data_IF_262025011397
#
_entry.id   IF_262025011397
#
_cell.length_a   1.000
_cell.length_b   1.000
_cell.length_c   1.000
_cell.angle_alpha   90.00
_cell.angle_beta   90.00
_cell.angle_gamma   90.00
#
_symmetry.space_group_name_H-M   'P 1'
#
loop_
_entity.id
_entity.type
_entity.pdbx_description
1 polymer ?
#
# COMPACT_ATOMS: atom_id res chain seq x y z
N UNK A 1 5.91 4.61 -11.00
CA UNK A 1 4.97 4.39 -10.19
C UNK A 1 4.28 3.07 -9.47
N UNK A 2 3.75 2.93 -10.47
CA UNK A 2 3.29 1.34 -10.42
C UNK A 2 4.70 0.18 -9.89
N UNK A 3 5.73 0.69 -10.81
CA UNK A 3 6.66 -0.15 -10.93
C UNK A 3 7.19 -0.40 -9.17
N UNK A 4 7.72 1.04 -8.90
CA UNK A 4 8.20 1.04 -7.23
C UNK A 4 7.26 0.41 -6.40
N UNK A 5 5.78 0.24 -6.55
CA UNK A 5 4.80 -0.34 -5.88
C UNK A 5 5.31 -2.12 -5.59
N UNK A 6 5.34 -2.48 -6.58
CA UNK A 6 5.86 -3.66 -7.24
C UNK A 6 7.08 -4.20 -6.85
N UNK A 7 8.56 -3.19 -6.89
CA UNK A 7 9.55 -3.60 -6.44
C UNK A 7 9.26 -3.59 -4.79
N UNK A 8 9.34 -2.58 -3.91
CA UNK A 8 8.66 -2.94 -2.35
C UNK A 8 7.48 -4.03 -2.25
N UNK A 9 6.75 -4.31 -2.63
CA UNK A 9 6.20 -5.59 -2.63
C UNK A 9 7.10 -6.83 -2.43
N UNK A 10 7.70 -6.64 -3.68
CA UNK A 10 8.32 -7.90 -4.01
C UNK A 10 9.43 -7.86 -3.14
N UNK A 11 10.29 -7.17 -2.64
CA UNK A 11 11.12 -7.42 -1.22
C UNK A 11 11.09 -7.46 -0.26
N UNK A 12 9.52 -6.38 0.35
CA UNK A 12 8.93 -6.81 1.32
C UNK A 12 8.93 -8.36 1.43
N UNK A 13 8.05 -9.20 0.46
CA UNK A 13 7.69 -10.63 0.51
C UNK A 13 9.19 -11.27 0.70
N UNK A 14 10.49 -10.78 -0.04
CA UNK A 14 11.06 -11.56 0.47
C UNK A 14 11.78 -11.57 2.36
N UNK A 15 11.54 -10.60 2.80
CA UNK A 15 12.02 -10.22 4.17
C UNK A 15 10.72 -10.62 5.31
N UNK A 16 9.49 -11.36 5.11
CA UNK A 16 8.27 -11.47 5.63
C UNK A 16 8.56 -12.23 7.07
N UNK A 17 9.72 -13.52 7.08
CA UNK A 17 9.96 -13.58 8.07
C UNK A 17 10.48 -12.48 9.37
N UNK A 18 11.79 -11.76 8.47
CA UNK A 18 12.05 -11.06 9.81
C UNK A 18 10.68 -9.94 10.08
N UNK A 19 9.87 -9.79 9.17
CA UNK A 19 8.76 -9.12 9.82
C UNK A 19 8.01 -9.27 10.33
N UNK A 20 7.89 -10.95 10.15
CA UNK A 20 6.79 -11.64 11.16
C UNK A 20 7.59 -11.46 12.95
N UNK A 21 8.81 -11.84 12.59
CA UNK A 21 9.97 -11.76 14.16
C UNK A 21 9.60 -9.88 14.41
N UNK A 22 10.22 -9.27 13.83
CA UNK A 22 9.69 -8.10 14.48
C UNK A 22 8.28 -7.39 15.38
N UNK A 23 7.59 -8.24 14.61
CA UNK A 23 6.14 -7.58 14.87
C UNK A 23 5.94 -8.83 16.11
N UNK A 24 6.55 -9.70 16.56
CA UNK A 24 6.25 -10.20 18.11
C UNK A 24 7.14 -9.51 18.75
N UNK A 25 8.06 -9.16 18.62
CA UNK A 25 9.12 -8.28 19.19
C UNK A 25 8.39 -6.75 19.85
N UNK A 26 8.33 -6.18 18.99
CA UNK A 26 7.40 -4.89 18.68
C UNK A 26 6.07 -4.61 19.01
N UNK A 27 5.16 -5.70 19.08
CA UNK A 27 3.66 -5.45 18.86
C UNK A 27 3.22 -6.46 20.48
N UNK A 28 4.36 -7.47 20.61
CA UNK A 28 3.83 -8.17 21.37
C UNK A 28 3.31 -9.49 20.73
N UNK A 29 2.72 -9.69 19.68
CA UNK A 29 1.64 -10.50 19.31
C UNK A 29 1.77 -12.09 19.08
N UNK A 30 1.15 -12.97 19.19
CA UNK A 30 1.73 -14.65 18.73
C UNK A 30 1.83 -14.81 17.64
N UNK A 31 3.43 -15.34 17.32
CA UNK A 31 3.51 -16.00 16.02
C UNK A 31 3.05 -16.44 15.00
N UNK A 32 1.61 -17.04 15.16
CA UNK A 32 0.57 -17.24 14.29
C UNK A 32 0.11 -16.59 13.61
N UNK A 33 -0.60 -15.58 14.63
CA UNK A 33 -1.32 -14.14 14.20
C UNK A 33 0.12 -13.45 13.48
N UNK A 34 1.54 -13.16 13.45
CA UNK A 34 2.49 -11.88 12.86
C UNK A 34 2.57 -12.68 11.59
N UNK A 35 2.62 -14.29 11.60
CA UNK A 35 3.20 -14.87 10.21
C UNK A 35 1.76 -15.40 9.03
N UNK A 36 0.96 -15.67 9.86
CA UNK A 36 -0.66 -15.63 8.98
C UNK A 36 -1.76 -14.11 8.56
N UNK A 37 -1.06 -13.34 9.55
CA UNK A 37 -1.92 -12.17 9.41
C UNK A 37 -1.35 -10.74 8.97
N UNK A 38 -0.72 -10.55 10.17
CA UNK A 38 -0.10 -9.22 9.87
C UNK A 38 0.93 -8.92 9.06
N UNK A 39 2.04 -10.02 8.84
CA UNK A 39 2.87 -9.82 7.67
C UNK A 39 2.73 -10.28 6.38
N UNK A 40 1.08 -10.67 6.15
CA UNK A 40 0.65 -11.33 4.96
C UNK A 40 -0.16 -9.69 4.59
N UNK A 41 -0.84 -9.23 5.19
CA UNK A 41 -2.01 -8.42 5.22
C UNK A 41 -1.37 -7.16 4.26
N UNK A 42 0.00 -6.35 4.30
CA UNK A 42 0.36 -5.45 3.61
C UNK A 42 0.40 -6.16 2.07
N UNK A 43 1.01 -7.24 1.76
CA UNK A 43 1.14 -7.64 0.28
C UNK A 43 -0.54 -7.59 -0.37
N UNK A 44 -0.89 -8.20 0.23
CA UNK A 44 -2.62 -8.35 -0.39
C UNK A 44 -3.00 -7.70 -0.44
N UNK A 45 -3.38 -6.28 0.51
CA UNK A 45 -3.43 -4.57 0.02
C UNK A 45 -2.66 -4.19 -1.77
N UNK A 46 -1.60 -4.02 -1.39
CA UNK A 46 -0.64 -4.30 -2.74
C UNK A 46 -0.95 -4.42 -3.78
N UNK A 47 -1.02 -5.92 -3.94
CA UNK A 47 -1.59 -6.82 -5.17
C UNK A 47 -3.12 -6.23 -5.68
N UNK A 48 -3.44 -5.94 -4.11
CA UNK A 48 -5.71 -5.35 -4.73
C UNK A 48 -5.23 -3.85 -5.57
N UNK A 49 -4.64 -2.99 -4.87
CA UNK A 49 -3.87 -2.02 -5.83
C UNK A 49 -3.51 -1.85 -6.70
N UNK A 50 -2.65 -2.92 -6.89
CA UNK A 50 -1.64 -3.21 -8.67
C UNK A 50 -2.65 -3.69 -9.80
N UNK A 51 -3.73 -4.98 -9.08
CA UNK A 51 -4.70 -4.79 -9.87
C UNK A 51 -5.44 -3.78 -10.59
N UNK A 52 -5.85 -3.14 -9.42
CA UNK A 52 -7.28 -1.57 -9.80
C UNK A 52 -6.68 -0.54 -10.27
N UNK A 53 -5.16 -0.39 -10.58
CA UNK A 53 -4.79 0.93 -10.90
C UNK A 53 -4.71 1.07 -11.99
N UNK A 54 -5.05 -0.42 -13.32
CA UNK A 54 -5.31 -0.24 -15.20
C UNK A 54 -6.52 0.53 -15.09
N UNK A 55 -7.51 -0.31 -14.22
CA UNK A 55 -9.30 0.88 -14.48
C UNK A 55 -8.88 2.23 -13.60
N UNK A 56 -8.30 2.51 -13.35
CA UNK A 56 -8.41 3.75 -12.77
C UNK A 56 -8.09 4.48 -13.75
N UNK A 57 -9.44 5.59 -13.83
CA UNK A 57 -9.74 6.56 -15.33
C UNK A 57 -8.77 8.25 -14.64
N UNK A 58 -7.67 8.55 -15.00
CA UNK A 58 -6.96 9.29 -14.70
C UNK A 58 -7.50 11.00 -15.20
N UNK A 59 -8.27 10.61 -16.41
CA UNK A 59 -8.20 11.89 -17.26
C UNK A 59 -9.75 11.46 -18.06
N UNK A 60 -10.81 11.93 -18.22
CA UNK A 60 -12.15 12.05 -18.27
C UNK A 60 -12.73 13.19 -19.10
N UNK A 61 -13.08 13.00 -20.54
CA UNK A 61 -13.69 13.66 -21.57
C UNK A 61 -15.17 13.89 -21.42
N UNK A 62 -15.39 15.45 -21.47
CA UNK A 62 -17.09 15.83 -20.82
C UNK A 62 -17.08 16.53 -22.51
N UNK A 63 -18.70 16.28 -22.87
CA UNK A 63 -18.44 16.96 -23.96
C UNK A 63 -19.50 18.32 -23.62
N UNK A 64 -19.34 19.33 -24.61
CA UNK A 64 -18.80 19.75 -25.31
C UNK A 64 -17.11 19.71 -25.85
N UNK A 65 -16.81 20.35 -24.76
CA UNK A 65 -15.07 20.60 -25.39
C UNK A 65 -14.06 20.39 -23.80
N UNK A 66 -14.40 19.67 -22.39
CA UNK A 66 -13.52 20.00 -21.04
C UNK A 66 -13.31 18.86 -20.88
N UNK A 67 -12.13 18.46 -20.46
CA UNK A 67 -11.51 17.57 -19.53
C UNK A 67 -11.58 17.04 -18.05
N UNK A 68 -11.41 16.23 -17.41
CA UNK A 68 -11.47 16.05 -15.76
C UNK A 68 -10.13 15.49 -16.06
N UNK A 69 -9.18 15.80 -15.61
CA UNK A 69 -8.42 15.20 -14.77
C UNK A 69 -8.00 15.11 -13.73
N UNK A 70 -7.08 13.77 -12.98
CA UNK A 70 -7.14 13.28 -11.80
C UNK A 70 -5.27 13.78 -11.23
N UNK A 71 -4.85 14.86 -10.84
CA UNK A 71 -3.45 14.97 -10.34
C UNK A 71 -3.43 14.83 -8.87
N UNK A 72 -2.08 14.61 -8.15
CA UNK A 72 -1.52 13.93 -6.98
C UNK A 72 -1.93 15.40 -6.55
N UNK A 73 -2.29 15.37 -4.78
CA UNK A 73 -2.47 16.85 -4.12
C UNK A 73 -1.28 16.68 -3.89
N UNK A 74 0.07 16.34 -3.84
CA UNK A 74 1.63 17.10 -3.27
C UNK A 74 1.82 16.30 -2.05
N UNK A 75 2.49 16.87 -1.31
CA UNK A 75 3.09 16.12 -0.29
C UNK A 75 1.87 15.41 0.98
N UNK A 76 1.93 13.97 1.13
CA UNK A 76 1.16 13.72 2.30
C UNK A 76 1.60 12.82 3.52
N UNK A 77 1.59 13.25 4.78
CA UNK A 77 1.63 13.12 5.89
C UNK A 77 0.90 11.23 6.20
N UNK A 78 1.39 10.84 6.66
CA UNK A 78 1.24 9.18 6.68
C UNK A 78 1.30 8.35 8.51
N UNK A 79 0.30 9.01 9.04
CA UNK A 79 -0.01 8.62 10.44
C UNK A 79 -0.91 7.34 10.54
N UNK A 80 0.17 6.33 11.12
CA UNK A 80 -0.45 5.40 11.59
C UNK A 80 -0.60 4.80 12.83
N UNK A 81 -2.12 4.04 13.09
CA UNK A 81 -1.73 3.23 14.42
C UNK A 81 -1.12 2.13 15.05
N UNK A 82 -0.59 1.54 16.17
CA UNK A 82 0.51 0.53 16.78
C UNK A 82 0.15 -0.77 16.34
N UNK A 83 -1.88 -1.11 16.26
CA UNK A 83 -2.40 -1.96 16.45
C UNK A 83 -2.12 -3.09 15.24
N UNK A 84 -2.10 -2.58 14.01
CA UNK A 84 -1.79 -3.29 12.73
C UNK A 84 -0.87 -2.23 11.72
N UNK A 85 0.25 -2.17 11.91
CA UNK A 85 1.41 -1.13 11.77
C UNK A 85 1.42 -1.07 10.39
N UNK A 86 1.97 -2.33 10.22
CA UNK A 86 2.58 -2.48 8.59
C UNK A 86 1.30 -2.47 7.68
N UNK A 87 0.14 -3.16 8.14
CA UNK A 87 -0.92 -2.65 7.43
C UNK A 87 -1.95 -1.82 6.60
N UNK A 88 -1.77 -0.26 8.19
CA UNK A 88 -2.30 0.44 7.98
C UNK A 88 -0.71 1.78 7.01
N UNK A 89 0.23 1.29 7.06
CA UNK A 89 1.31 1.39 6.23
C UNK A 89 1.23 0.96 5.13
N UNK A 90 0.84 0.21 4.62
CA UNK A 90 0.68 -0.15 3.34
C UNK A 90 -0.81 0.17 2.61
N UNK A 91 -1.59 0.60 3.70
CA UNK A 91 -3.02 0.96 2.85
C UNK A 91 -2.88 2.57 2.71
N UNK A 92 -1.66 3.11 3.41
CA UNK A 92 -2.06 4.66 2.94
C UNK A 92 -0.41 4.64 2.05
N UNK A 93 0.40 4.11 2.15
CA UNK A 93 1.65 4.34 1.19
C UNK A 93 1.22 4.03 -0.23
N UNK A 94 0.53 2.72 -0.36
CA UNK A 94 0.48 2.30 -1.78
C UNK A 94 -0.78 3.44 -2.88
N UNK A 95 -1.82 4.20 -1.92
CA UNK A 95 -2.29 4.94 -2.94
C UNK A 95 -1.58 6.00 -3.01
N UNK A 96 -1.26 6.66 -1.96
CA UNK A 96 -0.31 8.31 -2.15
C UNK A 96 0.59 7.66 -3.14
N UNK A 97 1.49 6.48 -3.27
CA UNK A 97 2.50 6.89 -3.98
C UNK A 97 2.08 6.42 -5.73
N UNK A 98 1.02 5.68 -6.18
CA UNK A 98 0.12 5.56 -7.10
C UNK A 98 -0.33 6.94 -7.73
N UNK A 99 -0.91 7.47 -6.47
CA UNK A 99 -1.83 9.08 -6.98
C UNK A 99 -0.08 10.35 -7.59
N UNK A 100 0.76 9.66 -7.25
CA UNK A 100 1.65 10.57 -7.10
C UNK A 100 1.98 11.74 -6.16
N UNK A 101 1.72 11.43 -5.00
CA UNK A 101 2.29 12.12 -3.76
C UNK A 101 3.37 11.81 -3.28
#
# INVERSE_FOLDING_TARGET
RAEALRAIRNEYSKRQKDVSEALCIELGCTRKFAERVQSVAPLAHWDALLEALPRFIWEEELPPNSTIVKEPVGVAALITPWNYPLNQIALKLGPALLSGC
#
